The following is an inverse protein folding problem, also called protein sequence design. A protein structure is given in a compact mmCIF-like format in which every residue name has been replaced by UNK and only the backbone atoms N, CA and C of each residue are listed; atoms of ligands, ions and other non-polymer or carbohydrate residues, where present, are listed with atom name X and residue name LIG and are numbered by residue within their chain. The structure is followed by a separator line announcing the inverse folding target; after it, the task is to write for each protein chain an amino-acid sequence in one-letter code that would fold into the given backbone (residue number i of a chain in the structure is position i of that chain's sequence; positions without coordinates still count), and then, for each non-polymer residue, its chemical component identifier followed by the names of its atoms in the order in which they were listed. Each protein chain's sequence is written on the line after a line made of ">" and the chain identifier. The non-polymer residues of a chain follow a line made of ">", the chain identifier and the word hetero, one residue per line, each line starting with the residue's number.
data_IF_520530680226
#
_entry.id   IF_520530680226
#
_cell.length_a   1.000
_cell.length_b   1.000
_cell.length_c   1.000
_cell.angle_alpha   90.00
_cell.angle_beta   90.00
_cell.angle_gamma   90.00
#
_symmetry.space_group_name_H-M   'P 1'
#
loop_
_entity.id
_entity.type
_entity.pdbx_description
1 polymer ?
#
# COMPACT_ATOMS: atom_id res chain seq x y z
N UNK A 1 24.17 -44.54 5.49
CA UNK A 1 24.82 -43.25 6.02
C UNK A 1 23.92 -42.51 6.39
N UNK A 2 23.50 -41.74 7.87
CA UNK A 2 22.79 -40.75 8.35
C UNK A 2 23.74 -39.39 8.36
N UNK A 3 22.76 -38.25 7.27
CA UNK A 3 22.81 -37.02 7.99
C UNK A 3 23.00 -36.41 8.81
N UNK A 4 24.04 -35.49 9.43
CA UNK A 4 23.67 -35.03 11.23
C UNK A 4 23.44 -33.45 11.06
N UNK A 5 23.89 -33.06 9.57
CA UNK A 5 23.56 -31.44 9.32
C UNK A 5 23.84 -31.06 8.46
N UNK A 6 22.62 -30.36 7.95
CA UNK A 6 22.48 -29.82 6.57
C UNK A 6 22.91 -28.23 6.77
N UNK A 7 24.37 -27.97 5.79
CA UNK A 7 25.03 -26.48 6.05
C UNK A 7 24.11 -25.93 5.24
N UNK A 8 23.45 -24.28 5.44
CA UNK A 8 22.95 -23.60 4.03
C UNK A 8 24.01 -22.60 4.17
N UNK A 9 24.18 -22.63 2.43
CA UNK A 9 24.94 -21.44 2.11
C UNK A 9 24.03 -20.49 0.97
N UNK A 10 23.56 -19.45 1.24
CA UNK A 10 22.74 -18.44 0.70
C UNK A 10 23.54 -17.71 -0.22
N UNK A 11 23.49 -17.28 -1.21
CA UNK A 11 24.20 -16.57 -2.20
C UNK A 11 22.90 -15.40 -2.98
N UNK A 12 22.54 -14.20 -3.09
CA UNK A 12 22.00 -13.72 -4.22
C UNK A 12 22.40 -13.87 -5.27
N UNK A 13 21.81 -14.24 -6.44
CA UNK A 13 21.67 -14.58 -7.85
C UNK A 13 22.06 -13.43 -8.30
N UNK A 14 22.31 -13.38 -9.98
CA UNK A 14 22.27 -12.49 -11.17
C UNK A 14 21.62 -11.78 -10.94
N UNK A 15 21.22 -10.75 -11.01
CA UNK A 15 19.73 -10.09 -11.73
C UNK A 15 19.84 -9.20 -12.97
N UNK A 16 19.08 -10.16 -13.69
CA UNK A 16 18.85 -9.54 -15.30
C UNK A 16 17.75 -9.60 -15.33
N UNK A 17 17.53 -8.18 -15.66
CA UNK A 17 16.48 -7.25 -16.42
C UNK A 17 15.77 -8.06 -17.84
N UNK A 18 14.51 -8.72 -17.51
CA UNK A 18 13.73 -8.94 -19.03
C UNK A 18 13.15 -7.68 -19.25
N UNK A 19 13.59 -7.28 -20.61
CA UNK A 19 13.60 -5.86 -21.28
C UNK A 19 12.63 -6.54 -22.67
N UNK A 20 11.30 -6.32 -22.87
CA UNK A 20 10.19 -6.45 -24.17
C UNK A 20 10.47 -5.10 -24.96
N UNK A 21 10.64 -4.93 -25.92
CA UNK A 21 10.82 -3.87 -27.19
C UNK A 21 9.25 -3.87 -27.56
N UNK A 22 8.61 -3.01 -27.71
CA UNK A 22 7.28 -2.74 -28.44
C UNK A 22 7.73 -1.97 -29.57
N UNK A 23 8.04 -2.17 -30.53
CA UNK A 23 7.88 -1.55 -32.11
C UNK A 23 6.83 -1.17 -32.62
N UNK A 24 6.24 -0.08 -32.18
CA UNK A 24 5.07 1.01 -32.96
C UNK A 24 5.26 1.52 -34.03
N UNK A 25 4.13 0.72 -34.72
CA UNK A 25 4.43 1.24 -36.41
C UNK A 25 2.97 2.24 -36.99
N UNK A 26 3.20 3.07 -37.94
CA UNK A 26 1.85 3.72 -38.08
C UNK A 26 2.30 3.74 -40.17
N UNK A 27 0.64 3.79 -40.41
CA UNK A 27 0.71 3.52 -41.75
C UNK A 27 -1.04 4.33 -42.09
N UNK A 28 -1.26 4.34 -43.28
CA UNK A 28 -2.20 5.11 -43.79
C UNK A 28 -2.92 4.06 -44.79
N UNK A 29 -4.56 4.68 -43.83
CA UNK A 29 -5.44 3.82 -44.45
C UNK A 29 -5.58 3.93 -46.33
N UNK A 30 -5.77 2.67 -47.01
CA UNK A 30 -5.22 2.71 -48.64
C UNK A 30 -7.05 3.08 -48.96
N UNK A 31 -8.13 3.19 -48.10
CA UNK A 31 -9.60 3.31 -48.61
C UNK A 31 -9.77 4.84 -47.85
N UNK A 32 -9.47 5.19 -47.11
CA UNK A 32 -9.55 7.03 -46.52
C UNK A 32 -8.51 7.56 -46.41
N UNK A 33 -7.43 7.23 -46.45
CA UNK A 33 -6.25 7.98 -46.10
C UNK A 33 -5.88 8.70 -45.00
N UNK A 34 -6.82 7.83 -43.68
CA UNK A 34 -6.61 8.09 -42.50
C UNK A 34 -5.02 7.64 -41.70
N UNK A 35 -4.47 8.48 -40.88
CA UNK A 35 -3.31 7.40 -40.00
C UNK A 35 -3.67 7.00 -39.32
N UNK A 36 -3.39 5.40 -39.29
CA UNK A 36 -3.73 4.63 -38.15
C UNK A 36 -1.82 4.26 -37.37
N UNK A 37 -2.39 4.47 -35.97
CA UNK A 37 -1.31 3.83 -35.60
C UNK A 37 -1.25 2.96 -34.47
N UNK A 38 -0.03 2.03 -34.10
CA UNK A 38 -0.23 0.71 -33.68
C UNK A 38 -0.08 1.46 -32.14
N UNK A 39 -0.96 0.79 -30.77
CA UNK A 39 -0.79 0.97 -29.72
C UNK A 39 -0.13 -0.32 -28.95
N UNK A 40 0.09 -0.29 -27.79
CA UNK A 40 0.51 -1.08 -26.45
C UNK A 40 -0.10 -1.71 -26.09
N UNK A 41 -0.57 -2.84 -25.62
CA UNK A 41 -1.48 -3.62 -25.24
C UNK A 41 -1.37 -3.52 -23.66
N UNK A 42 -2.85 -3.07 -22.93
CA UNK A 42 -2.86 -2.41 -21.84
C UNK A 42 -2.06 -2.84 -20.63
N UNK A 43 -1.90 -3.80 -20.69
CA UNK A 43 -0.88 -4.49 -19.93
C UNK A 43 0.66 -4.33 -19.63
N UNK A 44 1.31 -4.03 -21.01
CA UNK A 44 2.04 -3.35 -20.81
C UNK A 44 2.40 -1.49 -21.31
N UNK A 45 1.53 -0.53 -21.14
CA UNK A 45 1.49 0.38 -21.64
C UNK A 45 1.81 1.39 -20.13
N UNK A 46 2.24 0.41 -19.22
CA UNK A 46 2.95 1.91 -17.84
C UNK A 46 4.78 1.51 -18.32
N UNK A 47 5.15 0.56 -18.92
CA UNK A 47 6.66 0.85 -19.16
C UNK A 47 7.32 0.01 -17.70
N UNK A 48 6.41 -0.53 -17.03
CA UNK A 48 7.18 -1.10 -15.97
C UNK A 48 6.10 -2.80 -15.38
N UNK A 49 6.74 -3.52 -15.79
CA UNK A 49 5.64 -4.77 -15.29
C UNK A 49 5.64 -5.35 -13.33
N UNK A 50 4.53 -6.46 -13.38
CA UNK A 50 4.18 -5.99 -11.91
C UNK A 50 5.01 -6.53 -10.54
N UNK A 51 6.33 -7.41 -11.33
CA UNK A 51 7.17 -7.48 -10.61
C UNK A 51 8.16 -6.56 -10.05
N UNK A 52 8.30 -5.99 -10.97
CA UNK A 52 9.27 -4.42 -10.55
C UNK A 52 8.58 -3.51 -9.97
N UNK A 53 7.33 -3.19 -10.47
CA UNK A 53 6.37 -2.35 -9.56
C UNK A 53 6.05 -3.10 -7.75
N UNK A 54 5.82 -3.91 -7.38
CA UNK A 54 5.68 -4.73 -6.37
C UNK A 54 7.07 -4.10 -5.98
N UNK A 55 8.30 -4.81 -5.89
CA UNK A 55 9.69 -4.28 -5.71
C UNK A 55 9.63 -2.72 -5.15
N UNK A 56 9.52 -1.78 -6.39
CA UNK A 56 9.42 -0.53 -6.23
C UNK A 56 8.05 0.01 -4.68
N UNK A 57 7.13 -0.59 -4.59
CA UNK A 57 6.19 -0.32 -4.07
C UNK A 57 6.69 -0.78 -2.68
N UNK A 58 7.37 -1.98 -2.50
CA UNK A 58 8.52 -2.89 -1.30
C UNK A 58 8.98 -1.52 -0.41
N UNK A 59 9.70 -1.43 -1.49
CA UNK A 59 10.83 -0.05 -1.27
C UNK A 59 10.31 1.15 -0.68
N UNK A 60 9.23 1.39 -1.24
CA UNK A 60 8.77 2.77 -0.72
C UNK A 60 7.71 2.80 0.11
N UNK A 61 7.01 1.72 0.43
CA UNK A 61 6.28 2.02 1.37
C UNK A 61 6.68 1.08 2.94
N UNK A 62 7.24 -0.64 2.59
CA UNK A 62 7.48 -0.97 4.13
C UNK A 62 8.57 -0.63 4.31
N UNK A 63 10.07 -0.52 3.39
CA UNK A 63 11.51 0.22 3.97
C UNK A 63 11.18 1.44 4.29
N UNK A 64 10.13 2.29 3.73
CA UNK A 64 10.08 3.63 3.73
C UNK A 64 11.09 4.71 3.12
N UNK A 65 11.70 3.87 2.07
CA UNK A 65 12.56 4.40 1.13
C UNK A 65 12.25 5.76 0.54
N UNK A 66 13.20 6.88 0.78
CA UNK A 66 12.67 8.10 -0.01
C UNK A 66 12.62 7.53 -1.70
N UNK A 67 12.36 8.16 -2.82
CA UNK A 67 11.95 8.09 -4.01
C UNK A 67 13.14 8.31 -4.94
N UNK A 68 14.69 8.88 -4.33
CA UNK A 68 15.81 9.24 -4.38
C UNK A 68 16.01 7.87 -3.98
N UNK A 69 16.48 7.27 -2.99
CA UNK A 69 16.75 6.04 -2.52
C UNK A 69 16.59 5.05 -3.44
N UNK A 70 15.13 4.74 -3.82
CA UNK A 70 14.51 3.99 -4.53
C UNK A 70 15.13 4.09 -6.02
N UNK A 71 15.49 5.20 -6.20
CA UNK A 71 16.17 5.75 -7.93
C UNK A 71 17.42 4.96 -7.62
N UNK A 72 17.97 5.30 -6.80
CA UNK A 72 19.81 5.22 -6.48
C UNK A 72 19.60 3.56 -6.67
N UNK A 73 18.90 2.67 -5.76
CA UNK A 73 18.77 0.94 -5.83
C UNK A 73 18.40 0.67 -7.39
N UNK A 74 17.44 0.92 -8.08
CA UNK A 74 17.33 0.90 -9.06
C UNK A 74 18.22 0.78 -10.13
N UNK A 75 19.09 1.82 -10.17
CA UNK A 75 20.25 2.00 -10.60
C UNK A 75 21.55 1.45 -10.09
N UNK A 76 22.01 1.41 -8.89
CA UNK A 76 23.32 0.52 -8.60
C UNK A 76 23.19 -0.96 -8.45
N UNK A 77 21.92 -1.72 -8.36
CA UNK A 77 21.49 -2.91 -8.06
C UNK A 77 20.94 -3.73 -9.44
N UNK A 78 19.85 -2.87 -10.14
CA UNK A 78 19.32 -3.25 -11.21
C UNK A 78 19.66 -2.85 -12.29
N UNK A 79 20.93 -1.70 -12.52
CA UNK A 79 21.28 -1.07 -13.74
C UNK A 79 20.03 -0.42 -14.52
N UNK A 80 19.24 0.02 -13.73
CA UNK A 80 17.64 0.52 -14.39
C UNK A 80 17.61 1.95 -14.07
N UNK A 81 17.49 2.62 -14.88
CA UNK A 81 17.18 4.23 -15.20
C UNK A 81 16.01 4.42 -15.14
N UNK A 82 15.64 4.82 -13.84
CA UNK A 82 13.91 5.26 -13.58
C UNK A 82 13.81 6.61 -13.19
N UNK A 83 12.75 7.79 -13.41
CA UNK A 83 12.74 8.52 -12.65
C UNK A 83 12.22 8.62 -11.50
N UNK A 84 12.03 9.41 -10.82
CA UNK A 84 11.21 10.16 -9.60
C UNK A 84 10.10 9.84 -9.65
N UNK A 85 9.08 10.74 -11.00
CA UNK A 85 7.74 10.33 -11.10
C UNK A 85 7.88 8.81 -11.69
N UNK A 86 8.00 8.25 -12.33
CA UNK A 86 8.13 6.77 -12.75
C UNK A 86 7.68 5.65 -11.32
N UNK A 87 8.88 6.16 -10.40
CA UNK A 87 8.51 5.64 -9.09
C UNK A 87 6.94 5.32 -8.12
N UNK A 88 6.88 7.54 -8.36
CA UNK A 88 5.49 7.75 -7.84
C UNK A 88 4.39 6.90 -8.31
N UNK A 89 4.35 6.86 -9.74
CA UNK A 89 3.34 6.01 -10.65
C UNK A 89 2.88 4.42 -10.26
N UNK A 90 4.67 3.70 -10.25
CA UNK A 90 4.81 2.36 -9.33
C UNK A 90 4.08 2.63 -8.45
N UNK A 91 4.12 3.27 -7.40
CA UNK A 91 3.39 3.30 -5.84
C UNK A 91 2.06 3.40 -5.95
N UNK A 92 1.52 4.54 -6.80
CA UNK A 92 0.05 4.69 -6.92
C UNK A 92 -0.33 3.22 -7.61
N UNK A 93 0.25 2.29 -8.68
CA UNK A 93 -0.51 1.64 -8.73
C UNK A 93 -0.54 0.49 -7.73
N UNK A 94 0.62 0.16 -7.07
CA UNK A 94 0.78 -0.74 -5.79
C UNK A 94 -0.69 -0.50 -4.99
N UNK A 95 -0.75 1.13 -4.65
CA UNK A 95 -1.99 1.47 -3.61
C UNK A 95 -2.98 1.13 -4.78
N UNK A 96 -3.35 1.03 -5.54
CA UNK A 96 -4.80 0.72 -6.38
C UNK A 96 -4.77 -0.68 -6.59
N UNK A 97 -3.57 -1.59 -6.07
CA UNK A 97 -3.87 -2.75 -6.68
C UNK A 97 -4.22 -3.49 -4.88
N UNK A 98 -3.79 -2.89 -3.77
CA UNK A 98 -4.34 -3.08 -2.63
C UNK A 98 -5.13 -2.28 -1.98
N UNK A 99 -6.03 -1.84 -2.66
CA UNK A 99 -7.28 -0.66 -1.95
C UNK A 99 -8.15 -1.79 -1.25
N UNK A 100 -8.78 -2.95 -2.75
CA UNK A 100 -9.62 -3.96 -2.29
C UNK A 100 -9.30 -4.87 -1.26
N UNK A 101 -8.52 -4.91 -0.91
CA UNK A 101 -8.01 -5.30 0.14
C UNK A 101 -7.90 -4.98 1.67
N UNK A 102 -7.78 -3.83 1.74
CA UNK A 102 -7.84 -2.45 2.54
C UNK A 102 -9.49 -2.71 2.78
N UNK A 103 -10.19 -2.57 2.06
CA UNK A 103 -11.53 -2.46 2.09
C UNK A 103 -11.85 -3.64 3.02
N UNK A 104 -11.64 -4.91 2.33
CA UNK A 104 -12.02 -6.09 3.08
C UNK A 104 -11.67 -6.06 4.32
N UNK A 105 -10.06 -5.83 4.77
CA UNK A 105 -9.89 -5.47 6.04
C UNK A 105 -10.74 -4.81 7.08
N UNK A 106 -10.77 -4.03 6.42
CA UNK A 106 -11.98 -2.72 6.97
C UNK A 106 -13.20 -3.50 7.61
N UNK A 107 -13.77 -4.06 6.64
CA UNK A 107 -14.88 -4.72 6.51
C UNK A 107 -14.79 -6.01 7.56
N UNK A 108 -13.79 -6.48 7.40
CA UNK A 108 -13.64 -7.66 8.87
C UNK A 108 -13.42 -7.02 10.08
N UNK A 109 -12.60 -5.72 10.49
CA UNK A 109 -12.50 -5.49 11.68
C UNK A 109 -13.87 -4.56 11.99
N UNK A 110 -14.79 -3.99 11.07
CA UNK A 110 -16.41 -3.73 11.59
C UNK A 110 -17.29 -4.83 11.45
N UNK A 111 -17.03 -6.15 11.65
CA UNK A 111 -17.78 -7.03 11.35
C UNK A 111 -17.59 -7.66 13.08
N UNK A 112 -16.15 -7.54 13.82
CA UNK A 112 -15.74 -8.02 14.85
C UNK A 112 -16.45 -7.96 16.24
N UNK A 113 -17.24 -8.48 17.10
CA UNK A 113 -17.70 -7.81 18.18
C UNK A 113 -16.66 -7.08 18.92
N UNK A 114 -15.45 -7.38 18.90
CA UNK A 114 -14.86 -6.24 20.16
C UNK A 114 -13.39 -5.95 19.04
N UNK A 115 -13.18 -4.85 19.12
CA UNK A 115 -12.14 -4.05 18.54
C UNK A 115 -11.57 -3.28 19.71
N UNK A 116 -10.06 -2.98 19.71
CA UNK A 116 -9.64 -2.31 20.29
C UNK A 116 -8.67 -1.29 19.45
N UNK A 117 -8.80 0.30 19.75
CA UNK A 117 -8.68 1.63 18.92
C UNK A 117 -7.57 2.41 19.86
N UNK A 118 -6.84 2.96 19.09
CA UNK A 118 -5.76 3.83 19.73
C UNK A 118 -5.43 4.62 18.26
N UNK A 119 -5.21 5.60 18.21
CA UNK A 119 -4.42 6.81 17.66
C UNK A 119 -3.28 7.32 17.85
N UNK A 120 -2.20 7.24 17.03
CA UNK A 120 -0.85 7.89 17.13
C UNK A 120 -0.99 9.36 16.03
N UNK A 121 -0.03 10.84 16.39
CA UNK A 121 0.51 11.85 15.71
C UNK A 121 1.62 11.29 14.57
N UNK A 122 1.12 11.56 13.71
CA UNK A 122 2.03 11.45 12.03
C UNK A 122 2.51 12.65 11.71
N UNK A 123 2.83 13.12 11.36
CA UNK A 123 3.48 14.57 10.68
C UNK A 123 3.91 13.80 9.12
N UNK A 124 3.19 14.31 8.26
CA UNK A 124 3.34 13.97 6.58
C UNK A 124 3.53 15.67 5.89
N UNK A 125 5.07 15.64 5.68
CA UNK A 125 5.59 16.83 5.06
C UNK A 125 5.71 18.33 5.68
N UNK A 126 4.96 18.20 6.93
CA UNK A 126 5.25 19.40 8.13
C UNK A 126 3.97 19.27 8.26
N UNK A 127 2.86 18.36 7.78
CA UNK A 127 1.24 18.84 8.26
C UNK A 127 1.07 17.56 9.25
N UNK A 128 0.38 18.27 10.31
CA UNK A 128 -0.26 17.52 11.37
C UNK A 128 -0.93 16.49 10.96
N UNK A 129 -0.84 14.94 10.78
CA UNK A 129 -2.25 14.41 10.37
C UNK A 129 -2.26 13.11 11.95
N UNK A 130 -3.20 11.84 11.33
CA UNK A 130 -3.51 11.43 12.83
C UNK A 130 -3.82 9.42 12.36
N UNK A 131 -2.99 9.20 12.90
CA UNK A 131 -3.19 7.43 12.30
C UNK A 131 -4.10 6.93 13.20
N UNK A 132 -5.28 6.34 12.56
CA UNK A 132 -6.30 5.84 13.56
C UNK A 132 -5.72 4.21 13.17
N UNK A 133 -5.65 3.36 14.38
CA UNK A 133 -5.98 1.89 14.49
C UNK A 133 -7.18 1.17 14.68
N UNK A 134 -7.74 0.23 14.51
CA UNK A 134 -8.68 -0.39 14.32
C UNK A 134 -8.27 -2.04 14.64
N UNK A 135 -8.25 -2.46 15.46
CA UNK A 135 -7.72 -3.92 15.64
C UNK A 135 -7.88 -4.93 16.29
N UNK A 136 -8.07 -6.29 16.09
CA UNK A 136 -8.72 -7.26 17.06
C UNK A 136 -7.90 -8.37 17.01
N UNK A 137 -8.15 -9.65 17.24
CA UNK A 137 -7.41 -11.02 17.05
C UNK A 137 -6.89 -11.26 15.64
N UNK A 138 -7.50 -10.90 14.73
CA UNK A 138 -7.99 -10.95 13.04
C UNK A 138 -7.21 -10.15 12.09
N UNK A 139 -7.37 -8.79 12.18
CA UNK A 139 -6.75 -8.04 11.35
C UNK A 139 -6.29 -6.61 12.22
N UNK A 140 -5.34 -5.94 11.74
CA UNK A 140 -5.00 -4.39 12.03
C UNK A 140 -5.51 -3.46 10.99
N UNK A 141 -6.44 -2.91 11.13
CA UNK A 141 -7.16 -1.75 10.28
C UNK A 141 -6.36 -0.28 10.38
N UNK A 142 -6.01 0.40 9.44
CA UNK A 142 -5.27 1.85 9.74
C UNK A 142 -6.20 2.58 8.43
N UNK A 143 -6.28 4.02 9.12
CA UNK A 143 -6.99 4.74 8.55
C UNK A 143 -6.46 6.47 8.71
N UNK A 144 -5.77 6.94 7.81
CA UNK A 144 -4.40 8.42 8.03
C UNK A 144 -5.85 9.65 8.00
N UNK A 145 -6.44 10.32 9.12
CA UNK A 145 -6.65 11.77 9.25
C UNK A 145 -6.27 12.84 9.31
N UNK A 146 -7.12 13.80 9.01
CA UNK A 146 -6.47 14.99 9.00
C UNK A 146 -6.56 15.65 10.25
N UNK A 147 -7.14 15.53 11.14
CA UNK A 147 -7.85 15.94 12.19
C UNK A 147 -7.92 14.85 13.20
N UNK A 148 -8.02 14.87 14.70
CA UNK A 148 -8.56 13.92 15.36
C UNK A 148 -9.77 14.71 15.96
N UNK A 149 -10.84 14.16 15.45
CA UNK A 149 -12.54 14.53 15.67
C UNK A 149 -13.07 12.95 15.75
N UNK A 150 -14.23 13.55 16.60
CA UNK A 150 -15.40 12.56 16.53
C UNK A 150 -15.71 12.27 15.30
N UNK A 151 -15.66 12.68 13.71
CA UNK A 151 -15.94 13.11 12.68
C UNK A 151 -15.23 11.53 12.17
N UNK A 152 -14.02 11.91 12.28
CA UNK A 152 -12.53 11.21 11.95
C UNK A 152 -12.75 9.51 12.50
N UNK A 153 -13.37 9.63 13.62
CA UNK A 153 -13.87 8.30 14.64
C UNK A 153 -15.02 7.46 14.06
N UNK A 154 -15.92 8.45 13.75
CA UNK A 154 -16.84 8.15 13.64
C UNK A 154 -17.18 7.45 12.17
N UNK A 155 -16.08 8.02 10.94
CA UNK A 155 -15.42 7.07 9.69
C UNK A 155 -14.76 6.16 10.04
N UNK A 156 -13.98 6.04 10.97
CA UNK A 156 -12.76 4.81 11.50
C UNK A 156 -14.32 3.59 11.52
N UNK A 157 -15.07 3.95 12.56
CA UNK A 157 -15.68 2.40 12.89
C UNK A 157 -17.06 2.27 12.05
N UNK A 158 -17.54 3.67 11.26
CA UNK A 158 -18.92 3.30 9.93
C UNK A 158 -19.77 2.98 11.42
N UNK A 159 -20.50 2.11 10.39
CA UNK A 159 -21.87 1.46 11.11
C UNK A 159 -21.71 0.11 12.36
N UNK A 160 -20.08 0.50 12.66
CA UNK A 160 -20.20 -0.99 13.35
C UNK A 160 -20.63 -0.75 15.34
N UNK A 161 -21.04 -1.89 15.39
CA UNK A 161 -21.99 -2.21 16.82
C UNK A 161 -21.23 -3.30 17.83
N UNK A 162 -20.77 -2.84 18.93
CA UNK A 162 -19.94 -4.17 19.59
C UNK A 162 -19.31 -3.23 20.82
N UNK A 163 -18.14 -4.11 21.64
CA UNK A 163 -17.03 -3.57 22.48
C UNK A 163 -15.97 -2.95 22.00
N UNK A 164 -15.88 -1.98 22.54
CA UNK A 164 -14.36 -0.97 21.81
C UNK A 164 -13.87 -0.83 23.47
N UNK A 165 -12.76 -1.08 22.96
CA UNK A 165 -11.24 -1.21 24.21
C UNK A 165 -10.22 0.15 23.73
N UNK A 166 -10.09 0.84 24.69
CA UNK A 166 -9.30 1.70 24.26
C UNK A 166 -8.34 2.26 25.58
N UNK A 167 -7.40 2.94 26.11
CA UNK A 167 -6.72 2.76 27.04
C UNK A 167 -7.14 4.53 27.59
N UNK A 168 -8.24 5.10 27.24
CA UNK A 168 -8.78 6.09 27.95
C UNK A 168 -9.10 7.71 27.86
N UNK A 169 -8.15 8.42 26.29
CA UNK A 169 -8.28 9.45 26.21
C UNK A 169 -9.62 10.11 26.22
N UNK A 170 -9.66 11.04 26.80
CA UNK A 170 -11.27 11.53 27.57
C UNK A 170 -11.94 12.03 26.03
N UNK A 171 -11.57 12.12 24.74
CA UNK A 171 -12.47 12.55 23.42
C UNK A 171 -13.41 11.63 22.77
N UNK A 172 -13.69 10.55 23.32
CA UNK A 172 -14.34 9.07 22.26
C UNK A 172 -16.01 10.27 22.54
N UNK A 173 -16.53 10.67 21.30
CA UNK A 173 -17.98 10.62 21.99
C UNK A 173 -18.72 9.12 21.50
N UNK A 174 -19.40 8.54 23.26
CA UNK A 174 -20.17 7.30 23.15
C UNK A 174 -21.22 7.74 22.80
N UNK A 175 -22.34 7.07 21.83
CA UNK A 175 -23.37 6.83 21.55
C UNK A 175 -23.35 5.52 22.00
N UNK A 176 -25.03 5.00 22.11
CA UNK A 176 -26.02 4.34 22.95
C UNK A 176 -25.50 3.03 22.60
N UNK A 177 -24.67 2.77 21.58
CA UNK A 177 -24.27 1.58 20.90
C UNK A 177 -22.80 0.68 20.94
N UNK A 178 -21.92 1.72 21.53
CA UNK A 178 -20.53 1.22 21.77
C UNK A 178 -21.02 1.14 23.48
N UNK A 179 -20.09 -0.31 24.22
CA UNK A 179 -20.23 -0.35 25.29
C UNK A 179 -18.16 -0.38 25.56
N UNK A 180 -17.89 0.57 26.33
CA UNK A 180 -16.21 1.41 26.30
C UNK A 180 -15.85 0.14 27.50
N UNK A 181 -15.11 -0.87 27.38
CA UNK A 181 -14.49 -1.41 28.91
C UNK A 181 -13.26 -0.24 28.69
N UNK A 182 -12.53 0.23 29.65
CA UNK A 182 -11.54 0.77 30.30
C UNK A 182 -10.63 0.06 30.91
N UNK A 183 -9.63 -0.57 29.91
CA UNK A 183 -8.52 -1.29 30.76
C UNK A 183 -7.78 -1.00 30.93
N UNK A 184 -7.22 0.04 32.32
CA UNK A 184 -5.84 0.57 32.33
C UNK A 184 -5.11 -0.54 32.45
N UNK A 185 -3.89 -0.46 32.02
CA UNK A 185 -2.57 -1.41 32.72
C UNK A 185 -2.06 -0.33 33.60
#
# INVERSE_FOLDING_TARGET
>A
MRTFHTHQHIELPEITMQVAHFLLQEGECAACGATVKASVAEGSMTGYGARLTALVGELSGAQRSSRRAVKDFCQSVLGLSISVGAIQKCVDRVSHAIAPYDQKIADRARSAKVNHVDETSCSQHGVLAWLWLMVNHTVAFFSVKASRSKAAFEELIGHWAGILVSDGYGEFPLGARLRTHFVSL
#
